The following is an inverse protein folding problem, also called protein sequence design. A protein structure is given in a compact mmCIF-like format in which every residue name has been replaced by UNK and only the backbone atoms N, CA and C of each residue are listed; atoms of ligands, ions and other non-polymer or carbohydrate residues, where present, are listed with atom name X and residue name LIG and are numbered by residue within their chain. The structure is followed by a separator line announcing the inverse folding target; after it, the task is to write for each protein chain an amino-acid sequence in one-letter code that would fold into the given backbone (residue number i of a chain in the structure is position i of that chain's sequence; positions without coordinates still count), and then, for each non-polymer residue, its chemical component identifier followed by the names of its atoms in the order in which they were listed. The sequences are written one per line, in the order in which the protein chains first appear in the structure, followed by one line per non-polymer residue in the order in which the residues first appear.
data_IF_562976493357
#
_entry.id   IF_562976493357
#
_cell.length_a   1.000
_cell.length_b   1.000
_cell.length_c   1.000
_cell.angle_alpha   90.00
_cell.angle_beta   90.00
_cell.angle_gamma   90.00
#
_symmetry.space_group_name_H-M   'P 1'
#
loop_
_entity.id
_entity.type
_entity.pdbx_description
1 polymer ?
#
# COMPACT_ATOMS: atom_id res chain seq x y z
N UNK A 1 -4.48 -25.74 20.57
CA UNK A 1 -3.33 -24.67 20.47
C UNK A 1 -3.36 -23.97 19.13
N UNK A 2 -2.51 -25.35 18.29
CA UNK A 2 -2.69 -25.00 16.83
C UNK A 2 -3.73 -23.47 16.13
N UNK A 3 -4.84 -24.27 16.45
CA UNK A 3 -5.76 -23.80 16.09
C UNK A 3 -5.88 -22.43 16.40
N UNK A 4 -6.36 -21.94 17.41
CA UNK A 4 -6.13 -20.80 18.44
C UNK A 4 -4.98 -19.63 17.51
N UNK A 5 -3.99 -19.76 17.35
CA UNK A 5 -2.97 -18.91 16.67
C UNK A 5 -3.69 -18.81 14.55
N UNK A 6 -4.05 -19.60 14.40
CA UNK A 6 -4.89 -19.67 13.25
C UNK A 6 -5.72 -19.01 12.86
N UNK A 7 -6.64 -18.44 14.68
CA UNK A 7 -7.90 -17.77 14.40
C UNK A 7 -7.39 -16.70 14.70
N UNK A 8 -6.05 -16.53 15.42
CA UNK A 8 -5.95 -14.89 15.69
C UNK A 8 -5.41 -14.05 14.43
N UNK A 9 -4.23 -14.99 13.40
CA UNK A 9 -4.08 -14.03 12.18
C UNK A 9 -5.41 -14.06 10.71
N UNK A 10 -6.46 -14.98 10.89
CA UNK A 10 -6.85 -15.79 10.24
C UNK A 10 -8.44 -15.43 10.08
N UNK A 11 -8.85 -14.60 11.20
CA UNK A 11 -10.42 -15.34 12.21
C UNK A 11 -11.73 -15.02 11.45
N UNK A 12 -11.70 -13.77 10.66
CA UNK A 12 -13.55 -13.85 9.69
C UNK A 12 -13.36 -14.72 8.64
N UNK A 13 -11.45 -14.38 8.16
CA UNK A 13 -11.69 -15.38 6.60
C UNK A 13 -11.49 -16.51 6.60
N UNK A 14 -10.81 -17.33 7.11
CA UNK A 14 -10.86 -18.89 7.43
C UNK A 14 -12.16 -19.37 7.92
N UNK A 15 -12.91 -19.02 8.89
CA UNK A 15 -14.09 -18.90 9.16
C UNK A 15 -15.59 -19.27 8.25
N UNK A 16 -15.22 -17.76 7.39
CA UNK A 16 -16.05 -17.45 6.11
C UNK A 16 -15.94 -18.36 5.42
N UNK A 17 -14.67 -18.75 4.91
CA UNK A 17 -14.37 -19.82 3.85
C UNK A 17 -14.37 -21.33 4.29
N UNK A 18 -14.82 -21.92 5.01
CA UNK A 18 -15.62 -23.11 5.83
C UNK A 18 -16.67 -23.37 5.60
N UNK A 19 -17.28 -21.96 6.17
CA UNK A 19 -18.78 -21.88 6.12
C UNK A 19 -19.28 -21.88 4.75
N UNK A 20 -18.52 -21.06 4.18
CA UNK A 20 -19.21 -21.00 2.42
C UNK A 20 -18.69 -22.99 1.99
N UNK A 21 -17.48 -23.33 2.13
CA UNK A 21 -17.44 -24.69 1.72
C UNK A 21 -18.31 -25.84 2.00
N UNK A 22 -19.18 -25.48 3.31
CA UNK A 22 -19.94 -26.40 3.80
C UNK A 22 -21.69 -25.88 2.98
N UNK A 23 -21.70 -24.34 2.86
CA UNK A 23 -22.81 -24.25 2.15
C UNK A 23 -22.84 -24.58 0.60
N UNK A 24 -21.71 -24.66 0.14
CA UNK A 24 -21.42 -25.57 -1.07
C UNK A 24 -21.53 -27.27 -1.59
N UNK A 25 -21.02 -27.93 -0.32
CA UNK A 25 -21.49 -29.24 -0.08
C UNK A 25 -22.74 -29.50 -0.34
N UNK A 26 -23.84 -28.54 0.88
CA UNK A 26 -25.39 -28.46 1.06
C UNK A 26 -25.57 -27.99 -0.51
N UNK A 27 -25.38 -27.20 -1.57
CA UNK A 27 -26.32 -26.95 -2.41
C UNK A 27 -26.54 -28.24 -3.09
N UNK A 28 -27.84 -28.48 -3.10
CA UNK A 28 -28.75 -29.56 -3.82
C UNK A 28 -28.89 -29.56 -5.12
N UNK A 29 -29.50 -28.11 -4.76
CA UNK A 29 -30.11 -28.07 -6.51
C UNK A 29 -29.56 -26.96 -7.62
N UNK A 30 -30.08 -27.15 -8.88
CA UNK A 30 -28.95 -27.03 -10.34
C UNK A 30 -28.96 -25.56 -10.82
N UNK A 31 -30.19 -24.61 -10.29
CA UNK A 31 -30.42 -22.93 -10.26
C UNK A 31 -29.38 -22.62 -9.23
N UNK A 32 -29.14 -22.94 -7.92
CA UNK A 32 -28.31 -22.92 -6.90
C UNK A 32 -26.72 -23.05 -7.17
N UNK A 33 -26.14 -24.30 -8.47
CA UNK A 33 -25.25 -24.10 -8.80
C UNK A 33 -24.92 -23.48 -9.82
N UNK A 34 -25.98 -23.08 -10.67
CA UNK A 34 -25.64 -21.98 -11.55
C UNK A 34 -25.20 -20.73 -11.02
N UNK A 35 -25.87 -20.09 -10.18
CA UNK A 35 -25.64 -18.89 -9.32
C UNK A 35 -24.69 -19.11 -8.53
N UNK A 36 -24.31 -19.99 -8.09
CA UNK A 36 -22.59 -20.06 -7.46
C UNK A 36 -21.57 -20.43 -8.31
N UNK A 37 -21.93 -20.64 -9.40
CA UNK A 37 -20.38 -21.03 -11.29
C UNK A 37 -20.78 -19.18 -11.48
N UNK A 38 -22.25 -18.50 -11.48
CA UNK A 38 -22.16 -17.48 -11.76
C UNK A 38 -21.35 -16.42 -11.17
N UNK A 39 -21.53 -16.74 -9.71
CA UNK A 39 -20.64 -15.68 -8.69
C UNK A 39 -19.14 -15.80 -8.76
N UNK A 40 -18.81 -17.62 -8.79
CA UNK A 40 -17.54 -17.55 -9.07
C UNK A 40 -16.39 -17.00 -9.92
N UNK A 41 -17.57 -17.24 -11.28
CA UNK A 41 -16.99 -16.32 -12.35
C UNK A 41 -16.65 -14.80 -12.29
N UNK A 42 -17.75 -14.26 -11.88
CA UNK A 42 -17.88 -12.88 -11.11
C UNK A 42 -16.55 -12.58 -10.24
N UNK A 43 -16.14 -13.15 -9.23
CA UNK A 43 -15.43 -13.25 -8.23
C UNK A 43 -13.94 -13.49 -9.25
N UNK A 44 -13.89 -14.25 -9.82
CA UNK A 44 -12.46 -14.47 -10.64
C UNK A 44 -12.77 -13.71 -11.73
N UNK A 45 -13.60 -12.54 -12.51
CA UNK A 45 -13.09 -11.63 -13.11
C UNK A 45 -13.12 -10.42 -12.26
N UNK A 46 -13.83 -10.45 -11.13
CA UNK A 46 -13.08 -9.00 -10.13
C UNK A 46 -11.28 -9.10 -9.94
N UNK A 47 -11.17 -10.47 -9.68
CA UNK A 47 -9.80 -10.90 -9.07
C UNK A 47 -8.88 -10.77 -10.16
N UNK A 48 -9.46 -10.81 -11.41
CA UNK A 48 -8.47 -10.68 -12.72
C UNK A 48 -7.96 -9.35 -12.70
N UNK A 49 -9.47 -8.26 -12.20
CA UNK A 49 -9.33 -6.85 -13.00
C UNK A 49 -8.59 -6.07 -11.74
N UNK A 50 -8.76 -6.41 -10.60
CA UNK A 50 -7.90 -6.20 -8.91
C UNK A 50 -6.88 -6.32 -9.67
N UNK A 51 -6.06 -7.52 -9.99
CA UNK A 51 -5.09 -7.99 -10.43
C UNK A 51 -3.70 -7.31 -11.39
N UNK A 52 -5.02 -6.57 -12.39
CA UNK A 52 -4.72 -5.77 -13.41
C UNK A 52 -4.02 -4.30 -12.64
N UNK A 53 -4.84 -3.82 -12.02
CA UNK A 53 -4.92 -2.70 -10.95
C UNK A 53 -3.94 -2.22 -10.42
N UNK A 54 -3.35 -3.72 -9.66
CA UNK A 54 -2.23 -4.12 -8.65
C UNK A 54 -0.99 -4.14 -9.91
N UNK A 55 -1.53 -4.58 -10.91
CA UNK A 55 0.23 -4.37 -11.13
C UNK A 55 0.39 -3.17 -12.51
N UNK A 56 -0.51 -2.57 -12.81
CA UNK A 56 -0.25 -0.90 -13.47
C UNK A 56 0.20 -0.06 -11.52
N UNK A 57 -0.15 0.16 -10.60
CA UNK A 57 0.17 0.31 -9.16
C UNK A 57 1.61 0.38 -9.32
N UNK A 58 1.88 -1.13 -8.95
CA UNK A 58 3.30 -1.93 -8.56
C UNK A 58 4.31 -1.21 -9.80
N UNK A 59 3.54 -0.76 -11.07
CA UNK A 59 4.69 -0.39 -11.83
C UNK A 59 4.66 1.20 -12.16
N UNK A 60 3.88 1.53 -10.96
CA UNK A 60 3.91 2.96 -11.54
C UNK A 60 4.33 3.65 -10.41
N UNK A 61 4.05 2.85 -9.01
CA UNK A 61 5.18 3.46 -7.83
C UNK A 61 6.80 2.71 -7.56
N UNK A 62 6.88 1.55 -8.00
CA UNK A 62 8.04 0.64 -8.48
C UNK A 62 8.21 0.20 -6.84
N UNK A 63 9.07 -1.04 -6.50
CA UNK A 63 9.64 -1.30 -5.67
C UNK A 63 10.31 -0.46 -4.33
N UNK A 64 10.00 -1.17 -2.80
CA UNK A 64 10.08 -0.26 -1.94
C UNK A 64 11.55 -0.43 -1.91
N UNK A 65 12.10 -0.92 -2.19
CA UNK A 65 14.02 -0.88 -2.29
C UNK A 65 14.62 -0.17 -3.28
N UNK A 66 14.04 0.49 -4.24
CA UNK A 66 14.70 1.86 -4.85
C UNK A 66 15.53 2.15 -4.64
N UNK A 67 16.20 2.67 -5.67
CA UNK A 67 17.11 4.07 -4.89
C UNK A 67 16.73 5.45 -4.41
N UNK A 68 15.68 5.66 -5.03
CA UNK A 68 14.44 7.01 -4.94
C UNK A 68 14.09 7.06 -3.43
N UNK A 69 13.21 5.95 -3.55
CA UNK A 69 12.25 5.63 -1.84
C UNK A 69 13.58 5.37 -0.94
N UNK A 70 14.47 4.75 -0.97
CA UNK A 70 15.38 4.50 0.55
C UNK A 70 16.21 5.92 0.59
N UNK A 71 16.74 6.56 -0.33
CA UNK A 71 16.90 7.33 -0.09
C UNK A 71 15.65 8.86 0.49
N UNK A 72 14.46 8.58 -0.23
CA UNK A 72 13.39 9.29 0.83
C UNK A 72 13.02 8.87 2.38
N UNK A 73 13.04 7.25 2.40
CA UNK A 73 13.29 7.02 3.68
C UNK A 73 14.13 7.61 4.66
N UNK A 74 15.57 7.85 4.16
CA UNK A 74 16.64 7.85 5.20
C UNK A 74 16.44 9.63 5.39
N UNK A 75 15.88 10.76 5.12
CA UNK A 75 15.46 11.85 4.53
C UNK A 75 14.38 12.16 5.61
N UNK A 76 12.63 11.05 5.38
CA UNK A 76 12.08 10.89 5.98
C UNK A 76 12.17 10.78 7.87
N UNK A 77 13.29 9.59 7.98
CA UNK A 77 13.38 9.06 9.24
C UNK A 77 14.36 10.50 10.32
N UNK A 78 14.88 11.00 9.76
CA UNK A 78 15.56 12.12 10.17
C UNK A 78 14.61 13.27 10.55
N UNK A 79 13.73 13.73 9.67
CA UNK A 79 12.66 14.60 9.59
C UNK A 79 12.21 14.53 10.87
N UNK A 80 11.60 12.91 10.74
CA UNK A 80 10.67 12.17 12.02
C UNK A 80 11.82 12.76 12.99
N UNK A 81 12.66 12.35 13.46
CA UNK A 81 13.72 12.29 14.87
C UNK A 81 13.86 14.14 14.81
N UNK A 82 14.26 14.86 14.03
CA UNK A 82 13.57 16.20 14.62
C UNK A 82 12.84 16.64 15.36
N UNK A 83 11.28 16.62 14.55
CA UNK A 83 10.28 16.94 14.80
C UNK A 83 9.72 15.89 16.19
N UNK A 84 9.94 15.27 15.93
CA UNK A 84 9.02 14.23 17.42
C UNK A 84 10.36 13.75 18.36
N UNK A 85 11.12 13.70 18.21
CA UNK A 85 12.46 13.83 19.03
C UNK A 85 13.12 14.90 19.62
N UNK A 86 13.28 15.84 18.87
CA UNK A 86 14.00 16.96 19.12
C UNK A 86 12.65 18.03 19.65
N UNK A 87 11.69 18.23 18.77
CA UNK A 87 10.96 18.92 19.04
C UNK A 87 9.85 18.95 19.87
N UNK A 88 9.04 17.62 19.72
CA UNK A 88 7.63 17.24 20.42
C UNK A 88 8.26 17.20 21.72
N UNK A 89 9.13 15.79 22.06
CA UNK A 89 9.58 15.33 23.43
C UNK A 89 10.74 16.26 24.03
N UNK A 90 11.47 17.27 23.44
CA UNK A 90 12.32 18.50 23.86
C UNK A 90 13.41 17.42 24.36
N UNK A 91 14.18 16.32 23.97
CA UNK A 91 14.96 15.17 24.79
C UNK A 91 15.70 15.32 23.39
N UNK A 92 16.06 15.89 22.50
CA UNK A 92 17.16 16.05 21.50
C UNK A 92 18.33 16.71 21.97
N UNK A 93 19.33 16.87 21.11
CA UNK A 93 20.85 17.50 20.66
C UNK A 93 20.73 17.40 19.58
N UNK A 94 20.08 17.14 18.64
CA UNK A 94 20.35 16.78 17.00
C UNK A 94 21.06 18.10 16.47
N UNK A 95 22.09 17.95 16.09
CA UNK A 95 22.79 18.99 14.81
C UNK A 95 21.58 19.21 13.30
N UNK A 96 21.54 20.75 13.14
CA UNK A 96 20.60 20.84 12.10
C UNK A 96 21.54 19.81 10.97
N UNK A 97 20.72 19.26 9.83
CA UNK A 97 21.56 19.27 8.82
C UNK A 97 22.15 20.43 7.64
N UNK A 98 23.12 20.42 7.59
CA UNK A 98 24.04 21.70 7.00
C UNK A 98 24.78 21.13 6.06
N UNK A 99 24.90 22.06 5.01
CA UNK A 99 25.72 22.49 3.90
C UNK A 99 24.95 21.28 2.55
N UNK A 100 25.94 20.06 2.12
CA UNK A 100 25.18 19.64 1.09
C UNK A 100 24.29 18.34 1.43
N UNK A 101 24.03 18.21 2.65
CA UNK A 101 23.25 17.00 2.91
C UNK A 101 22.21 17.39 3.42
N UNK A 102 21.89 18.65 3.71
CA UNK A 102 20.58 19.83 3.65
C UNK A 102 20.12 20.24 2.73
N UNK A 103 20.78 20.62 1.11
CA UNK A 103 20.17 20.76 0.01
C UNK A 103 19.79 19.42 -0.38
N UNK A 104 20.51 18.52 -0.61
CA UNK A 104 20.11 17.52 -1.12
C UNK A 104 18.30 16.92 -0.36
N UNK A 105 18.42 17.11 0.93
CA UNK A 105 16.85 16.78 1.60
C UNK A 105 16.31 17.55 1.26
N UNK A 106 16.60 19.20 1.21
CA UNK A 106 15.58 19.86 0.75
C UNK A 106 15.01 19.25 -0.69
N UNK A 107 16.23 19.17 -1.59
CA UNK A 107 15.95 18.91 -2.86
C UNK A 107 14.76 17.63 -3.25
N UNK A 108 15.78 16.53 -2.16
CA UNK A 108 14.68 15.04 -2.10
C UNK A 108 12.80 15.62 -1.68
N UNK A 109 12.91 16.49 -0.91
CA UNK A 109 11.40 16.53 -0.05
C UNK A 109 10.39 17.34 -1.45
N UNK A 110 11.59 18.57 -2.50
CA UNK A 110 10.82 19.13 -3.20
C UNK A 110 10.39 18.52 -4.45
N UNK A 111 11.16 17.12 -5.14
CA UNK A 111 10.72 16.60 -5.53
C UNK A 111 9.48 15.66 -5.71
N UNK A 112 9.61 15.27 -4.20
CA UNK A 112 8.69 14.30 -4.46
C UNK A 112 7.07 14.77 -3.80
N UNK A 113 7.45 16.24 -3.71
CA UNK A 113 6.08 16.71 -3.72
C UNK A 113 5.05 17.38 -4.75
N UNK A 114 6.58 17.79 -5.20
CA UNK A 114 6.51 18.87 -6.67
C UNK A 114 5.72 18.30 -8.08
N UNK A 115 5.87 16.97 -8.05
CA UNK A 115 5.92 16.09 -9.16
C UNK A 115 4.33 16.50 -9.69
N UNK A 116 3.79 16.32 -8.73
CA UNK A 116 2.36 16.31 -9.72
C UNK A 116 1.97 17.87 -9.76
N UNK A 117 2.61 18.91 -9.05
CA UNK A 117 2.44 20.28 -9.62
C UNK A 117 3.05 20.70 -10.84
N UNK A 118 3.83 20.70 -11.27
CA UNK A 118 4.85 19.98 -12.31
C UNK A 118 3.73 19.21 -13.83
N UNK A 119 3.23 17.94 -13.32
CA UNK A 119 2.57 17.73 -14.25
C UNK A 119 1.43 18.23 -14.52
N UNK A 120 0.89 18.72 -13.64
CA UNK A 120 -0.54 19.44 -14.28
C UNK A 120 -0.27 20.68 -14.68
N UNK A 121 1.08 21.40 -14.69
CA UNK A 121 1.68 22.70 -15.28
C UNK A 121 1.39 22.50 -16.60
N UNK A 122 2.47 21.70 -16.94
CA UNK A 122 3.08 20.65 -18.18
C UNK A 122 1.57 20.71 -19.11
N UNK A 123 0.57 19.86 -18.40
CA UNK A 123 -0.38 19.59 -19.28
C UNK A 123 -1.41 20.78 -18.98
N UNK A 124 -1.34 21.59 -18.98
CA UNK A 124 -2.04 23.09 -18.87
C UNK A 124 -1.40 23.48 -20.11
N UNK A 125 -0.39 23.91 -20.17
CA UNK A 125 0.74 24.45 -21.66
C UNK A 125 1.12 23.61 -22.49
N UNK A 126 0.84 22.25 -22.77
CA UNK A 126 0.48 21.24 -24.09
C UNK A 126 -0.84 21.33 -24.82
N UNK A 127 -2.03 22.32 -23.87
CA UNK A 127 -3.51 22.43 -24.50
C UNK A 127 -3.10 23.46 -25.46
#
# INVERSE_FOLDING_TARGET
MWMTILSFFGGPVIKGLIDAYQAKLKAGNTDAKIAADLAASEIAAQVSETSAVLQYRAAELGHWYEPDKLIGYCVAVYFAKLLVWDKVLGLGTTDPLAGFASMTANLVISFYFAKRGFENVARIIKR
#
